data_IF_711238886393
#
_entry.id   IF_711238886393
#
_cell.length_a   1.000
_cell.length_b   1.000
_cell.length_c   1.000
_cell.angle_alpha   90.00
_cell.angle_beta   90.00
_cell.angle_gamma   90.00
#
_symmetry.space_group_name_H-M   'P 1'
#
loop_
_entity.id
_entity.type
_entity.pdbx_description
1 polymer ?
#
# COMPACT_ATOMS: atom_id res chain seq x y z
N UNK A 1 -5.58 -25.13 -0.88
CA UNK A 1 -5.55 -25.73 0.55
C UNK A 1 -6.06 -27.24 0.26
N UNK A 2 -7.03 -27.88 -0.63
CA UNK A 2 -7.25 -29.61 -0.56
C UNK A 2 -6.20 -29.94 -1.26
N UNK A 3 -5.52 -29.54 -2.25
CA UNK A 3 -4.25 -30.13 -3.04
C UNK A 3 -3.29 -30.45 -2.57
N UNK A 4 -2.48 -29.24 -1.45
CA UNK A 4 -1.56 -29.18 -0.46
C UNK A 4 -2.06 -30.61 0.50
N UNK A 5 -3.15 -30.43 0.88
CA UNK A 5 -3.03 -31.23 2.59
C UNK A 5 -3.03 -32.57 1.50
N UNK A 6 -3.95 -32.73 0.38
CA UNK A 6 -3.72 -34.37 -0.34
C UNK A 6 -2.31 -34.67 -0.47
N UNK A 7 -1.72 -33.70 -0.89
CA UNK A 7 -0.14 -33.86 -1.56
C UNK A 7 0.88 -34.56 0.26
N UNK A 8 0.50 -33.74 1.15
CA UNK A 8 1.29 -33.69 2.69
C UNK A 8 0.69 -35.31 2.86
N UNK A 9 -0.77 -35.31 2.95
CA UNK A 9 -0.94 -36.98 3.17
C UNK A 9 -0.44 -38.44 2.27
N UNK A 10 -0.36 -37.80 1.10
CA UNK A 10 0.55 -38.61 -0.07
C UNK A 10 1.73 -38.87 0.34
N UNK A 11 2.19 -38.01 1.02
CA UNK A 11 3.76 -38.39 1.56
C UNK A 11 4.11 -38.78 2.52
N UNK A 12 2.85 -38.54 3.76
CA UNK A 12 3.70 -39.28 4.86
C UNK A 12 2.44 -40.99 4.61
N UNK A 13 1.78 -41.00 3.95
CA UNK A 13 1.44 -42.56 3.53
C UNK A 13 2.40 -43.13 3.08
N UNK A 14 3.08 -42.61 2.01
CA UNK A 14 3.79 -43.87 1.42
C UNK A 14 5.30 -43.40 2.22
N UNK A 15 5.48 -42.49 2.66
CA UNK A 15 6.71 -42.69 4.10
C UNK A 15 6.66 -43.92 4.97
N UNK A 16 5.36 -44.35 4.85
CA UNK A 16 5.33 -45.58 6.47
C UNK A 16 5.05 -46.99 5.24
N UNK A 17 4.96 -46.85 3.88
CA UNK A 17 5.13 -47.87 2.89
C UNK A 17 6.40 -48.37 2.28
N UNK A 18 7.69 -48.38 2.96
CA UNK A 18 9.16 -48.59 2.87
C UNK A 18 9.72 -48.34 1.31
N UNK A 19 9.07 -47.30 0.65
CA UNK A 19 9.47 -46.51 -0.31
C UNK A 19 9.74 -45.29 -0.79
N UNK A 20 10.80 -44.89 -0.16
CA UNK A 20 10.52 -43.45 0.57
C UNK A 20 10.97 -42.47 -0.62
N UNK A 21 11.82 -42.98 -1.94
CA UNK A 21 12.35 -42.22 -3.06
C UNK A 21 11.68 -42.29 -3.97
N UNK A 22 9.87 -42.85 -4.07
CA UNK A 22 9.20 -42.91 -4.77
C UNK A 22 8.01 -42.03 -4.12
N UNK A 23 8.07 -41.95 -2.84
CA UNK A 23 7.12 -40.92 -2.15
C UNK A 23 7.82 -39.11 -2.19
N UNK A 24 9.01 -38.89 -1.83
CA UNK A 24 9.80 -38.38 -2.25
C UNK A 24 9.55 -37.47 -3.68
N UNK A 25 9.85 -38.50 -4.33
CA UNK A 25 9.40 -37.70 -5.52
C UNK A 25 8.05 -37.19 -6.46
N UNK A 26 7.17 -38.41 -5.90
CA UNK A 26 6.17 -37.80 -6.47
C UNK A 26 5.22 -36.70 -5.44
N UNK A 27 5.82 -36.43 -4.44
CA UNK A 27 5.33 -35.54 -3.23
C UNK A 27 5.89 -34.05 -3.81
N UNK A 28 7.37 -34.13 -4.14
CA UNK A 28 7.80 -32.94 -4.65
C UNK A 28 6.93 -32.42 -6.65
N UNK A 29 6.51 -33.41 -7.27
CA UNK A 29 6.06 -33.38 -8.24
C UNK A 29 4.49 -32.75 -8.14
N UNK A 30 3.98 -33.02 -7.10
CA UNK A 30 3.01 -32.61 -6.98
C UNK A 30 2.71 -30.96 -6.29
N UNK A 31 3.59 -30.79 -5.33
CA UNK A 31 3.98 -29.27 -5.02
C UNK A 31 4.27 -28.79 -6.13
N UNK A 32 5.13 -29.02 -7.18
CA UNK A 32 5.87 -28.28 -7.97
C UNK A 32 4.36 -28.03 -9.00
N UNK A 33 3.24 -28.98 -9.32
CA UNK A 33 2.42 -28.64 -10.06
C UNK A 33 1.55 -27.62 -9.54
N UNK A 34 1.25 -27.89 -8.05
CA UNK A 34 0.61 -26.76 -7.51
C UNK A 34 1.17 -25.64 -7.37
N UNK A 35 2.36 -25.54 -7.17
CA UNK A 35 2.96 -24.24 -7.00
C UNK A 35 2.45 -23.61 -8.26
N UNK A 36 3.05 -24.27 -9.61
CA UNK A 36 2.84 -23.87 -10.51
C UNK A 36 1.16 -23.34 -10.58
N UNK A 37 0.41 -24.11 -10.84
CA UNK A 37 -1.12 -23.74 -10.84
C UNK A 37 -1.47 -22.11 -9.93
N UNK A 38 -1.18 -22.75 -8.72
CA UNK A 38 -1.08 -20.94 -8.00
C UNK A 38 -0.57 -20.05 -8.04
N UNK A 39 0.79 -19.70 -8.87
CA UNK A 39 1.04 -18.89 -9.65
C UNK A 39 0.54 -18.65 -11.08
N UNK A 40 -0.16 -19.15 -11.49
CA UNK A 40 -1.07 -19.12 -13.03
C UNK A 40 -2.25 -18.50 -12.38
N UNK A 41 -3.08 -19.36 -11.73
CA UNK A 41 -4.72 -19.22 -10.85
C UNK A 41 -4.34 -17.15 -10.25
N UNK A 42 -3.42 -16.71 -9.31
CA UNK A 42 -2.92 -15.68 -8.94
C UNK A 42 -2.88 -14.87 -10.23
N UNK A 43 -2.17 -14.87 -11.50
CA UNK A 43 -1.41 -13.90 -12.21
C UNK A 43 -3.00 -14.25 -13.15
N UNK A 44 -3.32 -15.15 -13.44
CA UNK A 44 -5.20 -14.39 -14.01
C UNK A 44 -6.25 -13.93 -12.97
N UNK A 45 -5.75 -14.16 -12.05
CA UNK A 45 -6.99 -13.67 -10.92
C UNK A 45 -6.97 -11.92 -10.56
N UNK A 46 -5.63 -11.71 -10.99
CA UNK A 46 -5.02 -10.14 -10.89
C UNK A 46 -5.23 -9.40 -12.22
N UNK A 47 -5.06 -10.27 -13.37
CA UNK A 47 -5.32 -9.98 -14.61
C UNK A 47 -7.06 -9.67 -14.53
N UNK A 48 -7.99 -10.18 -14.12
CA UNK A 48 -9.27 -10.18 -14.21
C UNK A 48 -9.59 -8.97 -13.04
N UNK A 49 -8.98 -9.08 -11.74
CA UNK A 49 -9.21 -7.71 -11.08
C UNK A 49 -9.05 -6.48 -11.98
N UNK A 50 -7.79 -6.19 -12.49
CA UNK A 50 -7.44 -4.96 -13.02
C UNK A 50 -8.55 -4.76 -14.11
N UNK A 51 -8.69 -5.61 -15.17
CA UNK A 51 -9.47 -5.04 -16.07
C UNK A 51 -10.93 -5.09 -15.32
N UNK A 52 -11.78 -5.61 -14.75
CA UNK A 52 -12.58 -4.66 -13.48
C UNK A 52 -12.44 -3.70 -13.19
N UNK A 53 -11.58 -3.21 -12.83
CA UNK A 53 -11.25 -2.07 -12.08
C UNK A 53 -10.84 -1.02 -13.19
N UNK A 54 -10.77 -0.88 -14.46
CA UNK A 54 -10.65 -0.59 -15.77
C UNK A 54 -11.78 -0.17 -16.38
N UNK A 55 -12.70 -1.08 -16.55
CA UNK A 55 -14.06 -1.26 -16.34
C UNK A 55 -14.69 -0.02 -15.71
N UNK A 56 -15.08 -0.23 -14.61
CA UNK A 56 -15.36 0.61 -13.61
C UNK A 56 -14.80 2.42 -13.38
N UNK A 57 -13.28 2.37 -13.63
CA UNK A 57 -12.91 3.84 -14.14
C UNK A 57 -13.79 4.33 -15.46
N UNK A 58 -13.88 3.23 -16.51
CA UNK A 58 -14.26 3.91 -17.74
C UNK A 58 -16.21 4.42 -17.76
N UNK A 59 -16.63 3.59 -16.55
CA UNK A 59 -18.16 3.80 -16.37
C UNK A 59 -18.15 4.82 -15.78
N UNK A 60 -17.58 4.90 -14.53
CA UNK A 60 -17.50 6.50 -13.88
C UNK A 60 -17.29 8.01 -14.79
N UNK A 61 -16.20 7.85 -15.91
CA UNK A 61 -16.22 8.95 -17.21
C UNK A 61 -17.44 8.98 -17.59
N UNK A 62 -17.92 7.99 -17.77
CA UNK A 62 -18.93 7.81 -18.55
C UNK A 62 -20.05 8.46 -18.33
N UNK A 63 -20.51 8.37 -16.91
CA UNK A 63 -21.55 8.75 -15.72
C UNK A 63 -21.00 10.11 -16.00
N UNK A 64 -19.81 10.56 -15.55
CA UNK A 64 -19.66 12.08 -15.26
C UNK A 64 -20.33 12.83 -16.64
N UNK A 65 -19.68 12.36 -18.70
CA UNK A 65 -20.31 12.94 -19.29
C UNK A 65 -21.63 13.11 -19.19
N UNK A 66 -22.73 12.19 -18.61
CA UNK A 66 -24.06 11.86 -18.59
C UNK A 66 -24.80 12.70 -17.73
N UNK A 67 -23.57 13.11 -16.94
CA UNK A 67 -24.40 13.91 -15.44
C UNK A 67 -25.59 12.94 -14.68
N UNK A 68 -24.82 11.08 -14.62
CA UNK A 68 -25.62 10.55 -13.99
C UNK A 68 -24.81 10.24 -12.36
N UNK A 69 -25.80 11.27 -11.53
CA UNK A 69 -25.49 11.35 -10.41
C UNK A 69 -25.45 9.90 -9.13
N UNK A 70 -26.14 9.10 -9.78
CA UNK A 70 -26.47 7.81 -9.20
C UNK A 70 -25.60 6.62 -9.64
N UNK A 71 -24.41 7.00 -10.67
CA UNK A 71 -23.68 6.44 -11.07
C UNK A 71 -22.41 6.43 -10.27
N UNK A 72 -22.14 7.57 -9.94
CA UNK A 72 -20.79 8.35 -9.14
C UNK A 72 -20.80 7.94 -7.58
N UNK A 73 -19.90 8.02 -7.38
CA UNK A 73 -19.33 8.11 -6.04
C UNK A 73 -19.47 8.90 -5.17
N UNK A 74 -20.18 9.25 -4.49
CA UNK A 74 -20.68 10.23 -3.15
C UNK A 74 -20.13 9.59 -2.32
N UNK A 75 -19.43 10.41 -1.26
CA UNK A 75 -18.96 10.45 0.09
C UNK A 75 -20.25 10.35 1.29
N UNK A 76 -20.89 11.54 0.77
CA UNK A 76 -22.04 11.66 1.71
C UNK A 76 -21.86 12.97 2.80
N UNK A 77 -20.46 13.26 2.96
CA UNK A 77 -19.66 14.03 3.89
C UNK A 77 -19.84 15.67 3.55
N UNK A 78 -20.47 16.21 2.45
CA UNK A 78 -19.85 17.34 1.91
C UNK A 78 -21.34 17.89 1.73
N UNK A 79 -21.62 19.26 2.55
CA UNK A 79 -22.61 20.42 2.36
C UNK A 79 -22.10 21.17 2.03
N UNK A 80 -22.71 22.13 1.01
CA UNK A 80 -22.53 23.66 0.96
C UNK A 80 -22.39 24.49 1.61
N UNK A 81 -21.50 25.40 2.02
CA UNK A 81 -21.98 26.41 2.87
C UNK A 81 -22.77 27.40 2.73
N UNK A 82 -23.99 28.06 3.09
CA UNK A 82 -25.04 28.49 3.16
C UNK A 82 -24.76 30.29 3.30
N UNK A 83 -23.60 30.27 3.95
CA UNK A 83 -23.34 31.85 4.09
C UNK A 83 -22.62 32.15 3.10
N UNK A 84 -21.64 31.45 2.18
CA UNK A 84 -21.07 31.25 1.42
C UNK A 84 -21.76 32.38 0.00
N UNK A 85 -21.08 33.31 -0.43
CA UNK A 85 -22.21 34.66 -1.60
C UNK A 85 -22.57 33.42 -2.97
N UNK A 86 -22.01 32.38 -3.25
CA UNK A 86 -22.38 31.84 -4.19
C UNK A 86 -22.38 30.39 -4.35
N UNK A 87 -21.83 29.97 -3.55
CA UNK A 87 -21.69 28.42 -3.13
C UNK A 87 -22.47 27.60 -3.56
N UNK A 88 -23.64 28.12 -2.97
CA UNK A 88 -25.14 27.24 -2.94
C UNK A 88 -25.93 27.75 -4.29
N UNK A 89 -26.10 28.69 -5.00
CA UNK A 89 -26.42 29.50 -6.05
C UNK A 89 -25.58 28.65 -7.13
N UNK A 90 -24.29 28.35 -6.93
CA UNK A 90 -23.87 27.63 -8.66
C UNK A 90 -23.72 26.28 -8.37
N UNK A 91 -24.12 25.77 -7.21
CA UNK A 91 -24.03 24.33 -6.68
C UNK A 91 -22.66 23.85 -6.70
N UNK A 92 -21.92 24.75 -5.89
CA UNK A 92 -20.35 24.22 -6.02
C UNK A 92 -20.07 22.85 -5.61
N UNK A 93 -20.77 22.63 -4.03
CA UNK A 93 -20.06 21.80 -3.29
C UNK A 93 -21.83 20.83 -3.30
N UNK A 94 -21.43 19.29 -2.82
CA UNK A 94 -22.40 18.56 -2.46
C UNK A 94 -22.59 17.58 -3.38
N UNK A 95 -24.19 16.49 -3.45
CA UNK A 95 -24.23 15.72 -3.81
C UNK A 95 -24.66 15.93 -5.27
N UNK A 96 -25.14 16.51 -5.81
CA UNK A 96 -25.12 17.16 -7.39
C UNK A 96 -24.61 18.20 -7.93
N UNK A 97 -22.93 18.21 -6.91
CA UNK A 97 -22.27 19.71 -7.49
C UNK A 97 -21.61 19.87 -8.48
N UNK A 98 -21.24 20.98 -9.12
CA UNK A 98 -19.97 21.15 -9.85
C UNK A 98 -18.44 20.13 -9.33
N UNK A 99 -18.14 20.49 -7.59
CA UNK A 99 -16.88 19.60 -7.40
C UNK A 99 -17.09 18.33 -7.33
N UNK A 100 -18.32 17.65 -6.93
CA UNK A 100 -18.66 16.03 -7.23
C UNK A 100 -18.63 15.78 -8.55
N UNK A 101 -18.79 16.67 -9.23
CA UNK A 101 -18.43 15.95 -11.35
C UNK A 101 -17.16 16.28 -11.47
N UNK A 102 -16.19 16.87 -11.09
CA UNK A 102 -15.04 17.48 -11.71
C UNK A 102 -14.28 16.55 -10.73
N UNK A 103 -14.58 16.58 -9.41
CA UNK A 103 -13.31 15.30 -8.56
C UNK A 103 -12.91 14.10 -8.70
N UNK A 104 -11.97 13.89 -9.03
CA UNK A 104 -10.84 13.19 -9.88
C UNK A 104 -9.85 12.91 -8.37
N UNK A 105 -9.31 13.45 -7.41
CA UNK A 105 -8.49 13.17 -6.19
C UNK A 105 -8.69 11.62 -5.73
N UNK A 106 -7.55 11.05 -5.66
CA UNK A 106 -7.90 10.08 -4.76
C UNK A 106 -7.48 10.24 -3.41
N UNK A 107 -7.20 11.19 -3.35
CA UNK A 107 -6.73 12.01 -1.69
C UNK A 107 -7.82 12.69 -1.06
N UNK A 108 -8.43 12.90 0.06
CA UNK A 108 -9.09 13.85 0.43
C UNK A 108 -8.96 15.19 1.13
N UNK A 109 -7.75 15.45 0.65
CA UNK A 109 -6.43 16.76 1.30
C UNK A 109 -6.83 17.43 -0.69
N UNK A 110 -7.26 16.14 -1.74
CA UNK A 110 -6.69 16.84 -2.78
C UNK A 110 -8.25 17.28 -3.32
N UNK A 111 -9.19 17.03 -2.77
CA UNK A 111 -10.30 16.65 -3.14
C UNK A 111 -11.12 18.43 -2.48
N UNK A 112 -10.82 18.66 -1.23
CA UNK A 112 -10.94 19.43 -0.59
C UNK A 112 -9.89 21.01 -0.78
N UNK A 113 -8.67 20.40 -1.44
CA UNK A 113 -7.89 21.56 -1.91
C UNK A 113 -8.51 22.48 -3.43
N UNK A 114 -9.14 21.27 -4.51
CA UNK A 114 -10.02 21.50 -5.25
C UNK A 114 -11.18 22.50 -5.10
N UNK A 115 -12.20 22.24 -3.83
CA UNK A 115 -13.02 22.93 -2.99
C UNK A 115 -13.03 24.25 -2.70
N UNK A 116 -11.64 24.25 -2.15
CA UNK A 116 -11.18 25.75 -1.69
C UNK A 116 -10.75 26.81 -2.54
N UNK A 117 -10.87 25.94 -4.00
CA UNK A 117 -10.20 26.88 -5.47
C UNK A 117 -11.57 27.32 -5.75
N UNK A 118 -12.81 26.46 -5.84
CA UNK A 118 -14.07 26.77 -6.57
C UNK A 118 -14.51 27.66 -5.63
N UNK A 119 -14.75 27.64 -4.25
CA UNK A 119 -15.17 28.96 -3.44
C UNK A 119 -14.41 30.20 -2.84
N UNK A 120 -13.47 29.97 -4.14
CA UNK A 120 -12.29 31.02 -3.29
C UNK A 120 -12.97 32.50 -4.84
N UNK A 121 -13.32 33.73 -3.55
CA UNK A 121 -14.04 34.58 -4.15
C UNK A 121 -13.07 35.83 -4.84
N UNK A 122 -11.99 36.05 -4.23
CA UNK A 122 -10.60 36.45 -5.09
C UNK A 122 -9.92 35.44 -5.81
N UNK A 123 -9.55 34.73 -6.63
CA UNK A 123 -8.72 34.00 -7.46
C UNK A 123 -7.30 34.69 -7.47
N UNK A 124 -6.48 34.65 -7.34
CA UNK A 124 -5.32 34.77 -8.06
C UNK A 124 -4.94 34.61 -9.08
N UNK A 125 -4.66 35.74 -9.98
CA UNK A 125 -5.01 35.48 -11.82
C UNK A 125 -3.24 34.40 -11.80
N UNK A 126 -2.67 35.10 -11.28
CA UNK A 126 -0.98 33.87 -12.27
C UNK A 126 -0.93 32.87 -11.11
N UNK A 127 -1.44 32.41 -10.36
CA UNK A 127 -2.02 30.54 -9.99
C UNK A 127 -2.80 30.21 -10.84
N UNK A 128 -3.48 31.32 -11.06
CA UNK A 128 -4.78 30.34 -12.24
C UNK A 128 -4.48 29.64 -13.18
N UNK A 129 -3.26 30.67 -13.75
CA UNK A 129 -2.72 30.67 -14.95
C UNK A 129 -1.71 29.65 -14.99
N UNK A 130 -0.85 29.36 -13.87
CA UNK A 130 -0.25 28.14 -13.72
C UNK A 130 -0.20 27.16 -13.46
N UNK A 131 -1.95 26.50 -12.74
CA UNK A 131 -2.55 25.78 -12.94
C UNK A 131 -3.49 25.17 -14.38
N UNK A 132 -3.65 26.51 -15.18
CA UNK A 132 -3.98 26.01 -16.33
C UNK A 132 -2.85 25.43 -17.42
N UNK A 133 -1.22 25.70 -17.11
CA UNK A 133 -0.48 25.41 -17.48
C UNK A 133 0.14 23.59 -16.94
N UNK A 134 -0.25 24.04 -16.06
CA UNK A 134 -0.46 22.48 -15.90
C UNK A 134 -0.97 21.29 -16.28
N UNK A 135 -2.67 21.66 -16.15
CA UNK A 135 -3.45 20.91 -16.77
C UNK A 135 -3.15 20.96 -18.19
N UNK A 136 -2.83 21.94 -18.81
CA UNK A 136 -2.56 21.75 -20.62
C UNK A 136 -1.14 20.74 -20.76
N UNK A 137 -0.23 20.49 -19.71
CA UNK A 137 0.69 19.97 -19.52
C UNK A 137 0.03 17.53 -19.57
N UNK A 138 -0.91 18.07 -18.97
CA UNK A 138 -1.10 16.55 -18.23
C UNK A 138 -2.02 15.82 -19.20
N UNK A 139 -3.05 17.05 -20.17
CA UNK A 139 -4.04 16.57 -20.91
C UNK A 139 -3.53 15.34 -21.88
N UNK A 140 -2.25 15.41 -22.52
CA UNK A 140 -1.61 14.64 -23.80
C UNK A 140 -1.20 13.44 -22.83
N UNK A 141 -1.16 13.25 -21.68
CA UNK A 141 -0.56 12.02 -20.83
C UNK A 141 -1.75 11.03 -20.59
N UNK A 142 -2.31 10.69 -21.62
CA UNK A 142 -3.66 9.73 -21.12
C UNK A 142 -3.35 8.65 -20.62
N UNK A 143 -1.84 8.12 -20.81
CA UNK A 143 -1.83 6.57 -20.70
C UNK A 143 -0.94 6.89 -18.72
N UNK A 144 -0.53 8.30 -18.95
CA UNK A 144 -0.11 8.39 -17.57
C UNK A 144 -1.02 8.52 -16.29
N UNK A 145 -2.16 9.44 -16.82
CA UNK A 145 -3.30 9.75 -16.21
C UNK A 145 -4.18 8.37 -15.77
N UNK A 146 -4.47 7.17 -16.96
CA UNK A 146 -5.22 6.49 -16.43
C UNK A 146 -4.45 5.08 -15.66
N UNK A 147 -2.99 5.17 -15.74
CA UNK A 147 -2.11 4.22 -14.84
C UNK A 147 -2.34 5.40 -13.07
N UNK A 148 -2.12 6.41 -13.31
CA UNK A 148 -2.30 6.66 -11.86
C UNK A 148 -4.24 6.17 -11.42
N UNK A 149 -4.53 6.68 -12.19
CA UNK A 149 -6.39 6.15 -12.13
C UNK A 149 -6.40 4.67 -11.38
N UNK A 150 -5.75 3.96 -11.92
CA UNK A 150 -6.05 2.36 -11.93
C UNK A 150 -4.87 1.82 -10.76
N UNK A 151 -4.08 2.97 -10.44
CA UNK A 151 -3.32 2.19 -9.13
C UNK A 151 -3.69 2.43 -7.89
N UNK A 152 -4.37 4.11 -7.91
CA UNK A 152 -5.34 3.88 -6.98
C UNK A 152 -6.10 3.44 -6.67
N UNK A 153 -6.85 3.30 -7.71
CA UNK A 153 -7.98 2.59 -7.85
C UNK A 153 -7.82 0.92 -7.34
N UNK A 154 -7.05 0.28 -7.74
CA UNK A 154 -6.48 -0.89 -7.43
C UNK A 154 -6.74 -1.12 -5.58
N UNK A 155 -6.18 -0.20 -5.01
CA UNK A 155 -5.59 -0.15 -3.54
C UNK A 155 -6.52 0.82 -2.91
N UNK A 156 -7.59 1.71 -3.24
CA UNK A 156 -8.45 2.14 -2.22
C UNK A 156 -9.67 1.29 -2.16
N UNK A 157 -10.52 1.20 -1.29
CA UNK A 157 -11.50 0.59 -1.11
C UNK A 157 -12.58 0.41 -2.41
N UNK A 158 -13.61 -0.16 -2.79
CA UNK A 158 -14.67 0.21 -3.94
C UNK A 158 -15.54 1.49 -3.70
N UNK A 159 -15.96 1.06 -2.63
CA UNK A 159 -17.03 2.17 -1.99
C UNK A 159 -16.52 3.60 -1.87
N UNK A 160 -15.69 4.44 -2.98
CA UNK A 160 -15.17 5.69 -2.76
C UNK A 160 -14.54 6.13 -1.45
N UNK A 161 -13.82 5.44 -1.17
CA UNK A 161 -12.74 5.69 -0.22
C UNK A 161 -11.68 6.84 -0.67
N UNK A 162 -11.55 8.00 0.36
CA UNK A 162 -10.24 8.70 -0.53
C UNK A 162 -9.48 8.72 0.42
N UNK A 163 -8.08 8.21 -0.05
CA UNK A 163 -6.92 8.04 0.77
C UNK A 163 -6.87 9.54 1.86
N UNK A 164 -5.98 9.41 3.15
CA UNK A 164 -6.18 10.40 4.19
C UNK A 164 -4.29 10.92 4.01
N UNK A 165 -4.17 11.65 3.25
CA UNK A 165 -2.64 12.30 3.62
C UNK A 165 -2.21 12.57 4.51
N UNK A 166 -3.26 13.41 5.41
CA UNK A 166 -2.53 13.74 6.73
C UNK A 166 -2.57 13.07 7.97
N UNK A 167 -3.31 11.66 8.08
CA UNK A 167 -2.94 10.79 8.89
C UNK A 167 -1.53 10.10 8.73
N UNK A 168 -1.11 9.80 7.13
CA UNK A 168 0.14 9.20 7.21
C UNK A 168 1.32 10.91 7.99
N UNK A 169 0.84 11.22 6.95
CA UNK A 169 1.65 12.86 8.11
C UNK A 169 2.04 13.24 9.26
N UNK A 170 0.98 13.13 10.35
CA UNK A 170 0.58 12.89 11.30
C UNK A 170 1.57 11.87 12.35
N UNK A 171 1.36 10.89 11.08
CA UNK A 171 1.79 9.51 11.81
C UNK A 171 3.96 9.73 12.06
N UNK A 172 4.07 10.50 10.42
CA UNK A 172 5.65 10.72 10.36
C UNK A 172 5.75 11.33 11.18
N UNK A 173 5.36 12.52 11.64
CA UNK A 173 5.51 13.45 13.04
C UNK A 173 5.49 12.95 14.26
N UNK A 174 4.32 12.17 14.82
CA UNK A 174 4.41 11.70 16.12
C UNK A 174 5.77 10.97 15.94
N UNK A 175 6.40 9.36 15.56
CA UNK A 175 7.08 9.01 15.38
C UNK A 175 8.44 9.66 15.57
N UNK A 176 8.97 9.73 16.82
CA UNK A 176 10.40 9.54 17.10
C UNK A 176 10.35 8.57 17.85
N UNK A 177 11.53 7.68 16.97
CA UNK A 177 11.87 6.39 17.57
C UNK A 177 12.24 6.40 19.31
N UNK A 178 11.78 5.97 20.13
CA UNK A 178 11.90 5.71 21.68
C UNK A 178 13.12 5.02 21.84
N UNK A 179 13.83 5.70 23.21
CA UNK A 179 15.26 4.71 23.50
C UNK A 179 14.96 3.71 23.74
N UNK A 180 13.83 2.71 24.50
CA UNK A 180 13.52 1.89 24.82
C UNK A 180 13.04 0.64 23.74
N UNK A 181 12.39 1.30 22.63
CA UNK A 181 11.89 0.43 21.36
C UNK A 181 13.58 0.10 20.68
N UNK A 182 14.51 0.90 20.69
CA UNK A 182 16.28 0.52 20.34
C UNK A 182 16.70 -0.73 21.14
N UNK A 183 16.33 -0.52 22.74
CA UNK A 183 17.10 -1.47 23.33
C UNK A 183 16.44 -2.78 23.23
N UNK A 184 14.70 -2.83 23.13
CA UNK A 184 14.10 -4.28 23.13
C UNK A 184 14.40 -4.79 21.79
N UNK A 185 14.72 -4.08 20.50
CA UNK A 185 14.93 -4.89 19.53
C UNK A 185 16.18 -5.05 19.19
N UNK A 186 17.42 -4.23 20.07
CA UNK A 186 18.81 -4.69 20.20
C UNK A 186 18.88 -6.37 21.23
N UNK A 187 18.12 -6.30 22.10
CA UNK A 187 18.08 -7.26 22.93
C UNK A 187 17.36 -8.49 22.06
N UNK A 188 16.48 -8.51 21.17
CA UNK A 188 15.72 -9.32 20.73
C UNK A 188 16.72 -10.11 19.32
N UNK A 189 17.27 -9.14 18.91
CA UNK A 189 18.02 -9.54 17.96
C UNK A 189 19.31 -9.95 18.56
N UNK A 190 19.97 -9.84 19.45
CA UNK A 190 21.25 -10.62 20.36
C UNK A 190 20.52 -12.04 20.57
N UNK A 191 18.89 -12.28 21.03
CA UNK A 191 18.42 -13.41 21.40
C UNK A 191 18.26 -14.20 20.30
N UNK A 192 18.01 -13.78 18.95
CA UNK A 192 17.52 -14.24 17.69
C UNK A 192 18.92 -15.39 17.05
N UNK A 193 19.69 -14.47 17.29
CA UNK A 193 21.45 -14.84 16.78
C UNK A 193 21.76 -16.32 17.62
N UNK A 194 21.81 -15.76 18.98
CA UNK A 194 21.89 -16.60 20.63
C UNK A 194 21.40 -17.60 20.00
N UNK A 195 20.28 -17.79 19.82
CA UNK A 195 19.57 -19.48 19.99
C UNK A 195 19.58 -20.32 18.89
N UNK A 196 19.99 -19.55 17.58
CA UNK A 196 20.42 -20.69 16.74
C UNK A 196 21.65 -21.09 17.06
N UNK A 197 22.44 -20.09 17.15
CA UNK A 197 24.44 -20.63 17.61
C UNK A 197 24.52 -21.64 18.21
N UNK A 198 23.67 -21.12 19.55
CA UNK A 198 23.85 -22.50 20.88
C UNK A 198 23.01 -23.70 20.14
N UNK A 199 22.00 -24.21 19.53
CA UNK A 199 21.59 -24.71 19.09
C UNK A 199 22.61 -25.83 18.00
N UNK A 200 23.54 -24.93 17.21
CA UNK A 200 24.42 -25.55 16.06
C UNK A 200 25.89 -26.08 16.86
N UNK A 201 25.89 -24.91 17.84
CA UNK A 201 27.07 -25.78 18.58
C UNK A 201 26.70 -26.76 19.39
N UNK A 202 25.61 -26.66 19.82
CA UNK A 202 25.08 -28.79 20.22
C UNK A 202 25.31 -29.74 19.39
N UNK A 203 24.46 -28.96 18.13
CA UNK A 203 24.47 -30.38 16.98
C UNK A 203 25.87 -30.63 16.50
N UNK A 204 27.16 -29.70 16.64
CA UNK A 204 28.41 -30.28 16.86
C UNK A 204 28.94 -30.61 17.63
N UNK A 205 28.19 -30.90 18.97
CA UNK A 205 28.70 -32.04 19.57
C UNK A 205 29.52 -31.26 20.68
N UNK A 206 29.92 -30.08 20.35
CA UNK A 206 30.77 -28.90 21.33
C UNK A 206 30.65 -28.62 22.99
N UNK A 207 29.28 -28.77 22.92
CA UNK A 207 28.51 -28.56 24.33
C UNK A 207 27.27 -29.72 24.66
N UNK A 208 27.64 -30.05 25.73
CA UNK A 208 26.95 -31.30 26.33
C UNK A 208 25.48 -30.69 27.02
N UNK A 209 25.60 -29.42 27.63
CA UNK A 209 24.32 -29.12 28.13
C UNK A 209 23.63 -28.53 27.56
N UNK A 210 22.10 -28.49 28.03
CA UNK A 210 21.11 -28.09 27.18
C UNK A 210 20.54 -26.65 27.04
N UNK A 211 21.53 -25.77 27.32
CA UNK A 211 21.50 -24.16 27.74
C UNK A 211 20.70 -23.40 26.34
N UNK A 212 20.49 -24.03 25.58
CA UNK A 212 19.26 -23.88 23.94
C UNK A 212 18.18 -23.50 24.66
N UNK A 213 18.32 -24.65 25.49
CA UNK A 213 16.21 -24.76 26.01
C UNK A 213 16.03 -23.32 27.04
N UNK A 214 16.85 -22.58 28.04
CA UNK A 214 17.01 -21.90 29.02
C UNK A 214 16.71 -20.52 27.71
N UNK A 215 17.87 -20.29 26.91
CA UNK A 215 18.12 -19.24 25.99
C UNK A 215 16.76 -19.42 25.16
N UNK A 216 15.95 -20.48 24.51
CA UNK A 216 14.48 -20.54 23.99
C UNK A 216 13.76 -19.83 24.83
N UNK A 217 13.08 -20.74 26.54
CA UNK A 217 12.40 -20.17 27.30
C UNK A 217 12.27 -18.36 28.01
N UNK A 218 13.81 -18.17 28.18
CA UNK A 218 13.96 -16.73 28.50
C UNK A 218 13.49 -16.13 27.11
N UNK A 219 13.48 -16.75 26.03
CA UNK A 219 12.90 -15.92 24.41
C UNK A 219 11.37 -15.58 24.61
N UNK A 220 10.86 -17.09 24.99
CA UNK A 220 9.55 -16.89 25.00
C UNK A 220 9.16 -16.29 26.71
N UNK A 221 9.27 -16.17 27.26
CA UNK A 221 9.24 -15.49 28.47
C UNK A 221 9.20 -14.10 28.39
N UNK A 222 10.43 -13.39 27.50
CA UNK A 222 10.66 -12.46 27.11
C UNK A 222 9.28 -11.46 26.23
N UNK A 223 9.13 -12.66 24.92
CA UNK A 223 8.49 -12.33 24.09
C UNK A 223 6.79 -12.51 24.35
N UNK A 224 6.71 -12.99 25.75
CA UNK A 224 4.97 -13.01 25.94
C UNK A 224 5.00 -11.52 27.04
N UNK A 225 5.72 -11.44 27.93
CA UNK A 225 5.96 -10.01 28.81
C UNK A 225 5.84 -8.70 27.96
N UNK A 226 6.30 -8.56 27.08
CA UNK A 226 6.48 -7.73 25.85
C UNK A 226 5.31 -7.80 24.97
N UNK A 227 4.75 -8.82 25.02
CA UNK A 227 3.71 -9.43 23.70
C UNK A 227 2.61 -7.86 23.72
N UNK A 228 2.23 -7.08 24.39
CA UNK A 228 1.89 -5.96 24.18
C UNK A 228 2.22 -4.90 23.74
N UNK A 229 3.48 -4.48 23.25
CA UNK A 229 4.36 -3.44 23.07
C UNK A 229 4.81 -4.18 21.41
N UNK A 230 4.70 -6.03 20.78
CA UNK A 230 4.38 -6.08 19.66
C UNK A 230 3.77 -6.24 19.39
N UNK A 231 2.02 -6.63 20.28
CA UNK A 231 0.77 -6.26 19.26
C UNK A 231 1.01 -4.63 18.79
N UNK A 232 1.54 -3.69 19.45
CA UNK A 232 1.05 -2.36 19.43
C UNK A 232 1.72 -2.00 18.36
N UNK A 233 3.02 -2.54 18.00
CA UNK A 233 4.24 -2.22 17.09
C UNK A 233 3.51 -2.81 15.77
N UNK A 234 2.88 -3.93 15.93
CA UNK A 234 2.63 -4.79 14.71
C UNK A 234 1.14 -3.97 14.23
N UNK A 235 0.17 -3.75 14.83
CA UNK A 235 -0.51 -2.96 14.38
C UNK A 235 -0.13 -1.65 13.71
N UNK A 236 0.69 -0.80 14.71
CA UNK A 236 1.25 0.84 13.96
C UNK A 236 2.14 0.43 12.43
N UNK A 237 2.90 -0.86 12.50
CA UNK A 237 3.58 -1.17 11.17
C UNK A 237 2.71 -2.00 10.52
N UNK A 238 1.49 -2.68 10.38
CA UNK A 238 0.80 -2.84 9.46
C UNK A 238 -0.30 -1.07 8.81
N UNK A 239 -0.63 -0.60 9.68
CA UNK A 239 -1.24 0.11 9.57
C UNK A 239 -0.35 1.33 8.68
N UNK A 240 0.86 0.94 9.09
CA UNK A 240 1.69 2.01 8.56
C UNK A 240 2.37 1.22 6.72
N UNK A 241 2.16 0.09 6.97
CA UNK A 241 2.01 -0.89 5.96
C UNK A 241 1.07 -0.56 4.43
N UNK A 242 -0.46 -0.23 5.08
CA UNK A 242 -1.66 -0.38 4.44
C UNK A 242 -1.32 1.11 3.88
N UNK A 243 -1.07 2.59 4.71
CA UNK A 243 -1.57 3.08 4.01
C UNK A 243 0.14 3.93 2.64
N UNK A 244 1.25 2.97 2.91
CA UNK A 244 2.40 3.11 2.07
C UNK A 244 1.86 2.14 0.83
N UNK A 245 1.47 0.99 1.08
CA UNK A 245 0.91 0.23 -0.20
C UNK A 245 -0.42 1.74 -1.12
N UNK A 246 -0.47 2.05 -0.99
CA UNK A 246 -1.49 2.74 -1.53
C UNK A 246 -0.54 3.88 -2.63
N UNK A 247 0.27 4.79 -1.54
CA UNK A 247 0.72 5.89 -2.15
C UNK A 247 2.00 5.43 -3.03
N UNK A 248 2.87 4.56 -2.78
CA UNK A 248 4.00 3.57 -3.37
C UNK A 248 4.13 3.52 -4.74
N UNK A 249 2.66 2.80 -5.25
CA UNK A 249 3.03 2.47 -6.66
C UNK A 249 2.83 3.46 -7.43
N UNK A 250 2.23 4.33 -7.02
CA UNK A 250 1.95 5.97 -7.74
C UNK A 250 3.31 7.00 -7.71
N UNK A 251 4.08 7.15 -6.07
CA UNK A 251 5.31 7.65 -6.50
C UNK A 251 6.04 6.68 -7.47
N UNK A 252 6.31 5.52 -7.41
CA UNK A 252 7.08 4.57 -8.48
C UNK A 252 6.61 5.37 -10.08
N UNK A 253 5.78 5.66 -10.25
CA UNK A 253 5.34 5.55 -11.38
C UNK A 253 5.64 7.38 -12.04
N UNK A 254 5.62 7.72 -10.73
CA UNK A 254 5.90 9.69 -10.57
C UNK A 254 7.62 9.52 -11.68
N UNK A 255 8.11 8.58 -10.29
CA UNK A 255 9.47 8.56 -10.68
C UNK A 255 9.95 7.77 -12.08
N UNK A 256 9.55 6.97 -12.54
CA UNK A 256 10.17 5.93 -13.52
C UNK A 256 9.50 6.64 -14.76
N UNK A 257 8.59 7.36 -15.23
CA UNK A 257 7.73 8.95 -15.94
C UNK A 257 8.74 9.89 -16.58
N UNK A 258 8.98 9.79 -18.09
CA UNK A 258 9.89 10.83 -18.29
C UNK A 258 9.16 12.07 -18.65
N UNK A 259 9.04 13.13 -17.69
CA UNK A 259 8.28 14.70 -18.26
C UNK A 259 9.38 15.60 -19.36
N UNK A 260 8.50 16.25 -19.89
CA UNK A 260 8.93 16.85 -20.87
C UNK A 260 9.52 18.11 -20.33
N UNK A 261 11.43 18.26 -20.45
CA UNK A 261 11.54 19.18 -19.95
C UNK A 261 11.30 20.58 -19.52
N UNK A 262 10.54 21.03 -20.61
CA UNK A 262 10.09 22.69 -20.61
C UNK A 262 9.12 22.24 -19.88
N UNK A 263 8.19 21.16 -19.31
CA UNK A 263 6.84 20.90 -18.65
C UNK A 263 7.16 21.85 -17.31
N UNK A 264 5.79 22.53 -17.09
CA UNK A 264 5.49 22.78 -15.37
C UNK A 264 5.46 21.60 -14.76
N UNK A 265 4.89 20.65 -15.49
CA UNK A 265 4.78 19.59 -14.68
C UNK A 265 5.79 18.67 -14.00
N UNK A 266 6.99 19.06 -14.96
CA UNK A 266 8.52 18.63 -14.67
C UNK A 266 9.13 19.10 -13.13
N UNK A 267 8.52 20.20 -12.52
CA UNK A 267 8.93 21.28 -11.69
C UNK A 267 8.29 20.52 -10.51
N UNK A 268 7.10 20.18 -10.92
CA UNK A 268 5.92 19.95 -9.67
C UNK A 268 6.64 18.71 -9.63
N UNK A 269 7.42 18.20 -9.94
CA UNK A 269 7.02 16.22 -10.58
C UNK A 269 8.99 16.57 -9.31
N UNK A 270 9.88 17.26 -9.43
CA UNK A 270 11.54 17.67 -9.43
C UNK A 270 11.73 17.54 -7.66
N UNK A 271 10.80 17.56 -7.25
CA UNK A 271 11.44 17.15 -5.74
C UNK A 271 10.95 15.06 -5.37
N UNK A 272 10.32 14.64 -6.35
CA UNK A 272 9.74 13.26 -6.32
C UNK A 272 10.92 12.03 -6.87
N UNK A 273 11.52 13.09 -7.58
CA UNK A 273 12.73 12.72 -8.62
C UNK A 273 14.13 12.69 -8.36
N UNK A 274 14.28 13.37 -7.21
CA UNK A 274 16.01 13.42 -6.57
C UNK A 274 16.69 12.27 -6.65
N UNK A 275 17.41 11.94 -6.92
CA UNK A 275 18.58 11.01 -7.03
C UNK A 275 19.33 11.14 -5.77
N UNK A 276 18.47 10.18 -4.76
CA UNK A 276 18.78 9.94 -3.14
C UNK A 276 18.10 9.75 -1.88
N UNK A 277 16.76 10.38 -2.78
CA UNK A 277 15.63 10.35 -1.80
C UNK A 277 13.92 10.18 -2.54
N UNK A 278 14.42 9.06 -3.20
CA UNK A 278 13.27 8.51 -4.17
C UNK A 278 12.32 7.96 -2.86
N UNK A 279 10.61 8.27 -2.54
CA UNK A 279 10.03 7.81 -1.45
C UNK A 279 9.88 6.78 -1.39
N UNK A 280 9.64 6.28 -2.75
CA UNK A 280 9.76 4.78 -3.38
C UNK A 280 10.98 3.45 -2.72
N UNK A 281 12.01 4.25 -2.82
CA UNK A 281 13.20 3.45 -2.36
C UNK A 281 13.30 3.26 -1.03
N UNK A 282 13.36 4.36 -0.26
CA UNK A 282 13.32 5.07 1.19
C UNK A 282 11.85 4.16 1.93
N UNK A 283 11.15 3.69 1.71
CA UNK A 283 10.09 3.64 2.40
C UNK A 283 10.66 1.92 1.91
N UNK A 284 10.11 1.17 0.80
CA UNK A 284 10.84 0.11 0.54
C UNK A 284 11.82 -0.54 1.84
N UNK A 285 12.85 0.24 1.70
CA UNK A 285 13.94 -0.25 2.73
C UNK A 285 13.72 0.31 3.74
N UNK A 286 13.14 1.13 4.60
CA UNK A 286 12.91 1.14 5.70
C UNK A 286 11.61 0.03 6.21
N UNK A 287 10.72 -0.24 5.55
CA UNK A 287 9.27 -1.43 5.38
C UNK A 287 10.29 -2.54 5.44
N UNK A 288 11.51 -2.84 4.93
CA UNK A 288 12.01 -3.81 5.38
C UNK A 288 12.83 -4.50 6.42
N UNK A 289 13.42 -3.46 6.71
CA UNK A 289 14.02 -3.25 8.63
C UNK A 289 12.96 -3.42 9.55
N UNK A 290 11.39 -2.99 9.09
CA UNK A 290 10.70 -2.93 10.37
C UNK A 290 9.68 -4.54 10.30
N UNK A 291 9.74 -5.38 9.04
CA UNK A 291 9.19 -6.60 8.90
C UNK A 291 10.77 -7.99 9.36
N UNK A 292 11.70 -7.13 9.22
CA UNK A 292 12.60 -8.46 9.40
C UNK A 292 12.93 -8.22 10.84
#
# INVERSE_FOLDING_TARGET
MGIFLVGVISVVWASEVGRSDVAWTLGFLISSVFIIVMMVHSRIARGIRRRKVYVTIKSRHLARLRRSWKDLPYSGADEADLDHPFEADLDLYGAKSLHHLIDTAFSREGSERLHQWLVQMEPDPEATLWRQRLIGDLIPLTGFRDRVSLLTSLVLPAEGGQFRGQVLLDWLRAHKTDGRFKMVLVMLSVLAVLTPLLLTLKLISVIELGWWTYSLGAYIIFYLVNFRLYAHLFDEAEHLYEQFEIVMPVFGLIESFQFRRDSTLAEVAAPLKKRGALPSRFAKREMRLAMA
#
